data_IF_542654427640
#
_entry.id   IF_542654427640
#
_cell.length_a   1.000
_cell.length_b   1.000
_cell.length_c   1.000
_cell.angle_alpha   90.00
_cell.angle_beta   90.00
_cell.angle_gamma   90.00
#
_symmetry.space_group_name_H-M   'P 1'
#
loop_
_entity.id
_entity.type
_entity.pdbx_description
1 polymer ?
#
# COMPACT_ATOMS: atom_id res chain seq x y z
N UNK A 1 28.97 25.12 -26.07
CA UNK A 1 29.55 23.84 -25.92
C UNK A 1 28.46 23.72 -24.51
N UNK A 2 27.18 22.56 -24.97
CA UNK A 2 26.35 22.01 -24.02
C UNK A 2 26.53 22.02 -22.53
N UNK A 3 26.48 22.25 -21.71
CA UNK A 3 26.64 22.07 -20.14
C UNK A 3 25.11 21.79 -19.36
N UNK A 4 25.15 20.30 -19.85
CA UNK A 4 24.18 19.50 -19.38
C UNK A 4 24.64 19.39 -17.45
N UNK A 5 24.20 20.51 -17.55
CA UNK A 5 24.18 20.56 -15.77
C UNK A 5 22.65 19.43 -15.36
N UNK A 6 23.11 17.98 -15.84
CA UNK A 6 22.16 16.85 -15.05
C UNK A 6 22.48 16.75 -13.36
N UNK A 7 21.26 17.82 -12.57
CA UNK A 7 20.76 17.70 -11.54
C UNK A 7 21.09 16.18 -11.16
N UNK A 8 21.72 16.05 -10.37
CA UNK A 8 22.31 14.28 -9.75
C UNK A 8 20.72 14.35 -9.04
N UNK A 9 20.13 13.46 -9.35
CA UNK A 9 18.71 12.57 -9.01
C UNK A 9 19.08 11.88 -7.50
N UNK A 10 19.02 12.48 -6.18
CA UNK A 10 19.41 11.94 -5.39
C UNK A 10 18.89 10.87 -5.12
N UNK A 11 18.86 9.50 -5.57
CA UNK A 11 17.74 8.22 -5.04
C UNK A 11 18.12 7.93 -3.43
N UNK A 12 17.16 7.05 -3.23
CA UNK A 12 16.89 6.38 -1.30
C UNK A 12 16.81 4.80 -1.76
N UNK A 13 18.37 4.25 -0.96
CA UNK A 13 18.14 2.82 -0.75
C UNK A 13 17.01 2.53 0.57
N UNK A 14 16.31 1.81 0.14
CA UNK A 14 15.60 1.34 1.21
C UNK A 14 16.13 0.60 2.24
N UNK A 15 15.77 0.86 3.50
CA UNK A 15 16.00 0.17 4.87
C UNK A 15 15.45 -0.46 5.77
N UNK A 16 13.58 -0.61 4.84
CA UNK A 16 12.54 -1.51 5.00
C UNK A 16 11.99 -1.56 4.01
N UNK A 17 11.24 -3.09 4.35
CA UNK A 17 10.17 -3.28 3.90
C UNK A 17 8.57 -2.33 3.75
N UNK A 18 8.40 -1.87 3.31
CA UNK A 18 7.32 -0.94 2.55
C UNK A 18 6.18 -1.93 1.92
N UNK A 19 4.28 -1.53 2.94
CA UNK A 19 3.70 -2.47 1.80
C UNK A 19 2.12 -1.77 2.68
N UNK A 20 1.17 -2.60 2.43
CA UNK A 20 -0.23 -2.52 2.91
C UNK A 20 -0.99 -3.54 3.44
N UNK A 21 -1.93 -3.41 4.59
CA UNK A 21 -2.39 -5.13 4.85
C UNK A 21 -3.60 -4.89 3.80
N UNK A 22 -3.68 -6.13 3.28
CA UNK A 22 -4.99 -6.72 2.45
C UNK A 22 -5.77 -7.40 3.06
N UNK A 23 -7.26 -7.74 2.64
CA UNK A 23 -7.59 -8.35 3.27
C UNK A 23 -8.80 -9.64 2.07
N UNK A 24 -8.14 -10.83 1.28
CA UNK A 24 -8.34 -11.18 0.44
C UNK A 24 -9.66 -12.81 1.30
N UNK A 25 -9.94 -13.21 0.19
CA UNK A 25 -10.34 -14.38 0.48
C UNK A 25 -9.35 -15.69 0.90
N UNK A 26 -10.13 -16.09 1.81
CA UNK A 26 -8.94 -17.41 2.14
C UNK A 26 -8.64 -18.53 1.64
N UNK A 27 -7.54 -19.08 1.03
CA UNK A 27 -7.20 -20.26 0.20
C UNK A 27 -7.23 -21.26 0.91
N UNK A 28 -8.06 -22.26 0.68
CA UNK A 28 -7.76 -24.18 1.24
C UNK A 28 -6.52 -24.50 0.44
N UNK A 29 -5.47 -25.10 1.48
CA UNK A 29 -4.17 -25.78 0.90
C UNK A 29 -3.15 -24.57 0.99
N UNK A 30 -3.49 -23.41 0.77
CA UNK A 30 -2.56 -22.03 1.03
C UNK A 30 -2.00 -21.83 1.74
N UNK A 31 -3.31 -21.28 2.48
CA UNK A 31 -3.40 -20.14 3.48
C UNK A 31 -3.68 -20.79 4.95
N UNK A 32 -2.75 -20.64 6.07
CA UNK A 32 -2.78 -21.35 7.39
C UNK A 32 -4.18 -21.46 7.87
N UNK A 33 -4.80 -22.72 8.48
CA UNK A 33 -6.09 -23.02 8.56
C UNK A 33 -6.67 -21.44 9.93
N UNK A 34 -5.23 -21.62 10.87
CA UNK A 34 -5.29 -20.77 12.40
C UNK A 34 -5.70 -19.37 12.44
N UNK A 35 -5.33 -18.96 10.99
CA UNK A 35 -5.20 -17.33 10.20
C UNK A 35 -6.50 -17.21 9.76
N UNK A 36 -7.52 -17.94 9.23
CA UNK A 36 -9.08 -17.71 8.42
C UNK A 36 -9.92 -17.18 9.70
N UNK A 37 -10.37 -15.66 9.41
CA UNK A 37 -11.43 -15.32 9.96
C UNK A 37 -12.67 -15.75 9.89
N UNK A 38 -13.62 -15.16 10.60
CA UNK A 38 -15.54 -16.02 10.96
C UNK A 38 -16.01 -15.62 9.53
N UNK A 39 -15.71 -14.62 8.68
CA UNK A 39 -16.06 -13.99 7.26
C UNK A 39 -15.30 -15.00 5.93
N UNK A 40 -14.43 -16.13 6.19
CA UNK A 40 -13.50 -16.61 5.46
C UNK A 40 -12.99 -16.08 4.23
N UNK A 41 -12.01 -15.15 5.27
CA UNK A 41 -11.04 -13.97 4.74
C UNK A 41 -9.48 -14.06 5.28
N UNK A 42 -8.24 -13.39 5.33
CA UNK A 42 -7.14 -13.70 5.96
C UNK A 42 -6.29 -12.27 5.76
N UNK A 43 -5.98 -11.70 7.00
CA UNK A 43 -5.19 -10.65 6.56
C UNK A 43 -3.73 -11.16 6.39
N UNK A 44 -3.71 -10.07 5.06
CA UNK A 44 -2.26 -10.46 4.87
C UNK A 44 -1.12 -9.21 4.39
N UNK A 45 0.07 -9.55 4.32
CA UNK A 45 0.87 -7.76 3.90
C UNK A 45 1.46 -8.18 2.49
N UNK A 46 0.67 -7.28 1.86
CA UNK A 46 0.68 -6.58 0.05
C UNK A 46 2.64 -5.66 0.27
N UNK A 47 3.68 -6.77 0.56
CA UNK A 47 4.86 -5.88 -0.35
C UNK A 47 4.82 -4.82 -1.15
N UNK A 48 5.25 -3.36 -1.04
CA UNK A 48 5.05 -2.58 -2.73
C UNK A 48 6.74 -2.55 -2.94
N UNK A 49 7.20 -1.98 -1.59
CA UNK A 49 8.55 -1.46 -1.96
C UNK A 49 9.22 -2.30 -1.30
N UNK A 50 10.60 -2.93 -1.67
CA UNK A 50 11.34 -4.07 -1.24
C UNK A 50 12.67 -3.15 -0.65
N UNK A 51 13.15 -3.60 0.44
CA UNK A 51 14.59 -3.29 1.49
C UNK A 51 15.64 -3.77 0.68
N UNK A 52 16.37 -2.60 0.33
CA UNK A 52 17.72 -2.62 -0.51
C UNK A 52 17.50 -2.10 -1.81
N UNK A 53 16.06 -1.81 -2.33
CA UNK A 53 15.66 -1.35 -3.47
C UNK A 53 16.10 -0.38 -3.38
N UNK A 54 16.66 0.62 -4.53
CA UNK A 54 17.26 1.97 -5.20
C UNK A 54 16.00 2.65 -5.48
N UNK A 55 15.31 3.77 -5.10
CA UNK A 55 14.22 4.43 -5.66
C UNK A 55 14.83 6.17 -5.92
N UNK A 56 13.85 6.47 -6.74
CA UNK A 56 14.28 8.14 -7.15
C UNK A 56 13.29 8.38 -6.98
N UNK A 57 13.74 10.09 -6.30
CA UNK A 57 12.52 10.82 -5.75
C UNK A 57 11.21 10.62 -6.56
N UNK A 58 10.08 10.70 -5.52
CA UNK A 58 8.75 10.85 -6.78
C UNK A 58 8.50 9.43 -7.14
N UNK A 59 8.98 8.43 -7.20
CA UNK A 59 9.05 6.97 -7.83
C UNK A 59 8.35 6.28 -7.43
N UNK A 60 6.74 5.77 -7.81
CA UNK A 60 5.62 5.33 -7.24
C UNK A 60 6.01 3.88 -6.50
N UNK A 61 6.22 3.44 -5.71
CA UNK A 61 5.80 2.35 -5.30
C UNK A 61 4.32 1.50 -5.10
N UNK A 62 4.30 0.88 -6.78
CA UNK A 62 2.16 0.84 -6.26
C UNK A 62 1.83 -0.40 -6.27
N UNK A 63 0.72 -0.74 -6.28
CA UNK A 63 -0.21 -1.73 -6.27
C UNK A 63 -2.04 -1.63 -6.70
N UNK A 64 -2.15 -2.07 -7.11
CA UNK A 64 -3.79 -2.55 -7.75
C UNK A 64 -4.49 -3.02 -6.29
N UNK A 65 -5.69 -2.52 -6.15
CA UNK A 65 -6.33 -2.69 -4.90
C UNK A 65 -7.70 -2.60 -5.14
N UNK A 66 -9.04 -3.72 -4.75
CA UNK A 66 -10.32 -3.77 -5.20
C UNK A 66 -11.19 -3.80 -3.17
N UNK A 67 -12.31 -2.81 -3.42
CA UNK A 67 -13.08 -2.95 -2.56
C UNK A 67 -13.25 -4.00 -2.17
N UNK A 68 -13.11 -4.54 -0.66
CA UNK A 68 -13.61 -5.63 0.06
C UNK A 68 -15.17 -6.48 0.14
N UNK A 69 -15.84 -5.51 0.56
CA UNK A 69 -17.53 -5.61 -0.11
C UNK A 69 -17.57 -4.49 -1.17
N UNK A 70 -19.15 -4.97 -2.25
CA UNK A 70 -19.47 -3.98 -3.41
C UNK A 70 -19.99 -2.62 -2.70
N UNK A 71 -20.68 -2.56 -1.52
CA UNK A 71 -21.28 -1.43 -1.04
C UNK A 71 -20.21 -0.65 -0.05
N UNK A 72 -18.80 -1.06 -0.14
CA UNK A 72 -18.44 -0.09 0.61
C UNK A 72 -18.17 1.45 -0.15
N UNK A 73 -18.46 2.48 0.97
CA UNK A 73 -18.33 3.95 1.01
C UNK A 73 -16.60 4.17 1.09
N UNK A 74 -16.18 3.76 2.09
CA UNK A 74 -14.51 4.25 2.22
C UNK A 74 -13.79 2.85 2.30
N UNK A 75 -12.55 3.01 2.23
CA UNK A 75 -11.13 1.80 2.20
C UNK A 75 -10.75 2.68 3.10
N UNK A 76 -9.74 1.55 4.02
CA UNK A 76 -8.57 1.81 5.06
C UNK A 76 -7.33 1.39 4.52
N UNK A 77 -6.31 1.69 4.09
CA UNK A 77 -4.94 1.30 3.69
C UNK A 77 -4.06 1.26 5.08
N UNK A 78 -3.79 -0.06 5.75
CA UNK A 78 -3.21 0.60 6.88
C UNK A 78 -1.47 0.19 6.08
N UNK A 79 -0.51 0.65 5.95
CA UNK A 79 0.72 1.09 5.55
C UNK A 79 1.98 0.41 6.80
N UNK A 80 2.00 -0.92 6.52
CA UNK A 80 3.00 -1.18 7.69
C UNK A 80 4.40 -1.32 7.27
N UNK A 81 5.44 -1.37 7.95
CA UNK A 81 6.84 -1.91 7.37
C UNK A 81 8.06 -2.41 8.23
N UNK A 82 8.36 -3.45 7.76
CA UNK A 82 9.42 -4.40 8.46
C UNK A 82 10.81 -4.79 8.15
N UNK A 83 12.07 -5.18 8.71
CA UNK A 83 12.72 -5.36 8.61
C UNK A 83 13.45 -7.20 7.72
N UNK A 84 12.34 -7.58 7.87
CA UNK A 84 11.89 -9.69 7.28
C UNK A 84 11.88 -9.25 5.44
N UNK A 85 12.65 -9.40 5.07
CA UNK A 85 12.16 -9.69 4.11
C UNK A 85 10.91 -11.30 3.48
N UNK A 86 10.47 -12.04 4.22
CA UNK A 86 9.96 -13.12 3.91
C UNK A 86 8.63 -12.76 4.79
N UNK A 87 8.12 -11.68 5.38
CA UNK A 87 6.98 -11.39 6.34
C UNK A 87 5.46 -11.56 4.93
N UNK A 88 4.76 -12.32 6.05
CA UNK A 88 3.52 -12.89 4.64
C UNK A 88 2.36 -12.34 5.81
N UNK A 89 2.52 -11.69 6.87
CA UNK A 89 1.43 -11.19 7.72
C UNK A 89 1.64 -10.25 8.80
N UNK A 90 0.27 -9.23 8.73
CA UNK A 90 0.99 -7.87 9.37
C UNK A 90 0.71 -8.34 10.93
N UNK A 91 0.62 -9.23 11.52
CA UNK A 91 0.46 -9.32 12.63
C UNK A 91 2.22 -10.71 13.16
N UNK A 92 3.07 -10.55 12.11
CA UNK A 92 4.65 -11.12 12.06
C UNK A 92 5.41 -10.34 12.99
N UNK A 93 6.33 -10.81 13.88
CA UNK A 93 7.46 -10.41 14.94
C UNK A 93 7.86 -9.24 13.79
N UNK A 94 8.14 -7.82 14.33
CA UNK A 94 9.22 -6.73 13.26
C UNK A 94 8.19 -6.43 12.47
N UNK A 95 6.66 -6.63 12.40
CA UNK A 95 5.78 -5.66 11.79
C UNK A 95 5.36 -4.31 12.40
N UNK A 96 5.52 -3.31 11.96
CA UNK A 96 4.98 -2.01 12.26
C UNK A 96 4.03 -1.38 11.54
N UNK A 97 2.65 -0.91 12.53
CA UNK A 97 2.08 0.56 11.39
C UNK A 97 3.03 1.64 11.74
N UNK A 98 2.97 1.91 10.25
CA UNK A 98 3.73 2.95 10.24
C UNK A 98 2.86 4.17 9.78
N UNK A 99 1.17 4.42 9.36
CA UNK A 99 0.27 4.98 9.38
C UNK A 99 -0.75 4.32 8.38
N UNK A 100 -2.01 5.44 8.57
CA UNK A 100 -3.19 4.85 7.81
C UNK A 100 -4.07 5.69 7.03
N UNK A 101 -4.15 5.57 6.11
CA UNK A 101 -4.50 6.24 4.87
C UNK A 101 -6.06 5.57 4.67
N UNK A 102 -7.12 6.67 4.93
CA UNK A 102 -8.46 6.39 4.58
C UNK A 102 -9.09 7.46 3.47
N UNK A 103 -9.65 6.59 2.47
CA UNK A 103 -10.16 7.17 1.10
C UNK A 103 -11.54 6.98 1.38
N UNK A 104 -12.39 7.92 0.62
CA UNK A 104 -13.91 7.83 0.65
C UNK A 104 -14.04 7.48 -0.97
N UNK A 105 -14.87 6.21 -1.04
CA UNK A 105 -15.06 6.21 -2.28
C UNK A 105 -17.02 5.95 -2.23
N UNK A 106 -17.59 7.13 -2.33
CA UNK A 106 -19.53 7.00 -1.95
C UNK A 106 -19.77 6.31 -3.38
N UNK A 107 -19.34 6.56 -4.47
CA UNK A 107 -19.81 5.68 -5.84
C UNK A 107 -19.54 4.10 -5.77
N UNK A 108 -20.62 3.60 -5.21
CA UNK A 108 -20.72 2.27 -5.51
C UNK A 108 -21.17 1.26 -6.64
N UNK A 109 -21.67 1.95 -7.64
CA UNK A 109 -22.22 1.21 -8.76
C UNK A 109 -21.24 0.53 -9.24
N UNK A 110 -20.36 0.32 -9.35
CA UNK A 110 -19.49 -0.46 -10.02
C UNK A 110 -19.34 -2.00 -8.84
N UNK A 111 -19.51 -1.83 -7.65
CA UNK A 111 -19.25 -2.75 -6.56
C UNK A 111 -18.13 -3.33 -6.43
N UNK A 112 -17.43 -4.37 -6.53
CA UNK A 112 -15.99 -5.09 -6.62
C UNK A 112 -14.84 -4.38 -7.67
N UNK A 113 -15.93 -4.03 -8.51
CA UNK A 113 -14.84 -3.69 -9.87
C UNK A 113 -14.42 -2.26 -9.67
N UNK A 114 -14.35 -1.99 -8.85
CA UNK A 114 -13.27 -0.21 -8.20
C UNK A 114 -12.04 -0.57 -8.27
N UNK A 115 -11.39 -0.59 -9.20
CA UNK A 115 -10.02 -0.73 -9.17
C UNK A 115 -8.98 0.79 -8.34
N UNK A 116 -8.63 0.52 -7.44
CA UNK A 116 -7.68 1.64 -6.84
C UNK A 116 -5.81 1.41 -6.80
N UNK A 117 -5.42 2.26 -7.48
CA UNK A 117 -4.33 2.57 -7.31
C UNK A 117 -3.41 2.79 -5.82
N UNK A 118 -2.89 2.50 -5.26
CA UNK A 118 -2.54 3.03 -3.98
C UNK A 118 -0.80 2.85 -4.37
N UNK A 119 0.00 4.19 -3.72
CA UNK A 119 1.18 4.30 -4.01
C UNK A 119 1.73 4.44 -3.19
N UNK A 120 3.29 4.41 -2.86
CA UNK A 120 3.94 4.80 -1.31
C UNK A 120 4.64 5.90 -2.41
N UNK A 121 5.61 7.24 -2.25
CA UNK A 121 6.74 7.71 -3.02
C UNK A 121 7.44 8.03 -1.70
N UNK A 122 8.82 8.31 -2.15
CA UNK A 122 9.72 7.92 -0.89
C UNK A 122 10.55 9.28 -1.35
N UNK A 123 10.60 10.43 -0.58
CA UNK A 123 11.13 11.77 -0.59
C UNK A 123 12.05 11.64 0.23
N UNK A 124 12.81 12.93 -0.07
CA UNK A 124 14.33 12.90 0.89
C UNK A 124 13.89 12.65 2.87
N UNK A 125 13.03 12.99 2.98
CA UNK A 125 12.86 13.46 5.01
C UNK A 125 11.38 12.53 4.35
N UNK A 126 10.74 11.88 3.92
CA UNK A 126 9.44 11.74 3.92
C UNK A 126 8.99 10.42 2.87
N UNK A 127 7.62 9.74 3.57
CA UNK A 127 6.72 9.15 2.65
C UNK A 127 6.01 9.12 2.39
N UNK A 128 5.07 9.52 1.36
CA UNK A 128 3.66 9.86 0.90
C UNK A 128 3.11 8.32 0.23
N UNK A 129 1.99 8.44 0.85
CA UNK A 129 0.79 7.27 0.79
C UNK A 129 -0.68 8.39 -0.34
N UNK A 130 -0.61 7.54 -1.59
CA UNK A 130 -1.45 8.01 -2.30
C UNK A 130 -2.28 6.87 -2.77
N UNK A 131 -3.16 7.41 -3.35
CA UNK A 131 -4.63 6.46 -3.92
C UNK A 131 -5.49 6.87 -4.87
N UNK A 132 -5.48 6.83 -6.17
CA UNK A 132 -5.71 7.28 -7.50
C UNK A 132 -6.87 6.00 -7.77
N UNK A 133 -8.39 6.41 -8.47
CA UNK A 133 -9.45 5.11 -9.34
C UNK A 133 -8.54 5.65 -10.59
N UNK A 134 -8.19 4.46 -10.84
CA UNK A 134 -7.37 3.59 -12.14
C UNK A 134 -8.73 3.84 -13.12
N UNK A 135 -9.65 3.87 -13.23
CA UNK A 135 -10.63 4.31 -14.19
C UNK A 135 -11.16 5.63 -14.65
N UNK A 136 -10.86 6.47 -13.52
CA UNK A 136 -11.11 7.97 -14.28
C UNK A 136 -9.92 8.51 -14.01
N UNK A 137 -8.70 8.08 -13.74
CA UNK A 137 -7.24 8.26 -13.02
C UNK A 137 -7.82 9.85 -12.27
N UNK A 138 -8.52 9.84 -11.38
CA UNK A 138 -8.96 10.97 -9.98
C UNK A 138 -7.98 10.30 -8.80
N UNK A 139 -7.06 11.24 -8.46
CA UNK A 139 -6.75 10.50 -7.15
C UNK A 139 -7.97 11.35 -6.12
N UNK A 140 -7.75 10.76 -5.07
CA UNK A 140 -9.21 10.50 -3.87
C UNK A 140 -8.27 11.98 -3.23
N UNK A 141 -8.96 13.14 -3.31
CA UNK A 141 -9.27 14.18 -2.53
C UNK A 141 -8.98 14.03 -0.90
N UNK A 142 -9.98 13.10 -0.75
CA UNK A 142 -9.92 13.00 1.09
C UNK A 142 -9.16 11.95 1.32
N UNK A 143 -8.23 12.38 1.74
CA UNK A 143 -7.25 11.52 2.48
C UNK A 143 -6.37 11.52 3.65
N UNK A 144 -6.94 11.53 4.66
CA UNK A 144 -6.20 11.33 5.73
C UNK A 144 -4.88 10.19 6.16
N UNK A 145 -3.81 10.71 6.37
CA UNK A 145 -3.03 9.85 6.46
C UNK A 145 -2.22 10.45 7.91
N UNK A 146 -2.29 9.28 8.98
CA UNK A 146 -2.00 9.20 9.89
C UNK A 146 -0.70 8.42 10.48
N UNK A 147 0.00 8.97 10.59
CA UNK A 147 1.38 8.18 11.38
C UNK A 147 1.01 8.01 12.68
N UNK A 148 1.20 6.81 13.34
CA UNK A 148 1.71 6.14 14.08
C UNK A 148 2.83 5.84 14.71
N UNK A 149 3.27 7.13 15.28
CA UNK A 149 4.28 7.20 15.97
C UNK A 149 4.28 6.77 17.38
#
# INVERSE_FOLDING_TARGET
MYGLDKAAVATRVLTMNYGVRVYPLWRSGVDPKKRKTSDGRIYKFSCLATRGREVAPDEPCSGTYYPIYPDQTHIVFNVYYTRNDFAKYCNESGMKLLGTLRINTPDTHFGLNRQIEFSLTFAKMEIKATAKNKRNGKTYDETTFELDI
#
